data_IF_386329616980
#
_entry.id   IF_386329616980
#
_cell.length_a   1.000
_cell.length_b   1.000
_cell.length_c   1.000
_cell.angle_alpha   90.00
_cell.angle_beta   90.00
_cell.angle_gamma   90.00
#
_symmetry.space_group_name_H-M   'P 1'
#
loop_
_entity.id
_entity.type
_entity.pdbx_description
1 polymer ?
#
# COMPACT_ATOMS: atom_id res chain seq x y z
N UNK A 1 -0.34 -7.62 13.71
CA UNK A 1 -0.09 -6.81 12.61
C UNK A 1 -0.13 -5.36 12.66
N UNK A 2 -1.73 -4.90 12.54
CA UNK A 2 -2.05 -3.71 13.26
C UNK A 2 -0.63 -2.41 12.89
N UNK A 3 -0.27 -2.49 14.41
CA UNK A 3 0.32 -1.78 14.96
C UNK A 3 1.86 -1.94 14.02
N UNK A 4 2.49 -2.92 13.49
CA UNK A 4 3.55 -3.67 12.43
C UNK A 4 3.36 -2.64 11.29
N UNK A 5 2.25 -2.47 11.03
CA UNK A 5 1.86 -1.41 9.70
C UNK A 5 1.90 -0.38 9.77
N UNK A 6 1.50 0.57 11.24
CA UNK A 6 1.87 1.74 11.30
C UNK A 6 3.01 2.13 11.76
N UNK A 7 3.90 1.80 12.57
CA UNK A 7 5.06 1.51 12.55
C UNK A 7 5.89 1.29 11.42
N UNK A 8 5.77 0.39 10.88
CA UNK A 8 6.13 0.35 9.14
C UNK A 8 5.90 1.50 8.22
N UNK A 9 5.29 2.22 8.10
CA UNK A 9 4.93 3.69 7.85
C UNK A 9 5.54 4.75 8.20
N UNK A 10 5.82 4.64 9.75
CA UNK A 10 6.63 5.85 10.19
C UNK A 10 8.20 5.82 9.70
N UNK A 11 8.25 4.07 9.33
CA UNK A 11 9.99 3.78 9.59
C UNK A 11 10.26 3.88 7.92
N UNK A 12 8.89 3.85 6.97
CA UNK A 12 9.34 3.87 5.65
C UNK A 12 9.69 5.04 5.27
N UNK A 13 8.56 6.37 5.76
CA UNK A 13 8.71 7.62 5.98
C UNK A 13 10.62 8.49 6.28
N UNK A 14 10.74 7.55 7.58
CA UNK A 14 11.96 7.99 8.02
C UNK A 14 13.24 7.45 7.20
N UNK A 15 13.58 6.37 6.69
CA UNK A 15 14.35 5.83 5.66
C UNK A 15 14.27 6.40 4.31
N UNK A 16 12.73 6.67 3.72
CA UNK A 16 12.89 7.56 2.42
C UNK A 16 13.22 9.07 2.59
N UNK A 17 13.34 9.51 3.56
CA UNK A 17 14.28 11.43 3.96
C UNK A 17 15.13 10.63 4.41
N UNK A 18 15.84 10.04 4.59
CA UNK A 18 17.66 9.26 5.17
C UNK A 18 18.13 8.64 4.03
N UNK A 19 17.25 8.11 3.14
CA UNK A 19 17.90 7.52 2.07
C UNK A 19 19.31 8.28 1.21
N UNK A 20 18.88 9.59 0.24
CA UNK A 20 19.49 10.25 -0.25
C UNK A 20 20.50 11.05 0.97
N UNK A 21 21.17 10.63 2.00
CA UNK A 21 22.15 10.39 3.04
C UNK A 21 22.64 9.16 3.04
N UNK A 22 22.43 8.41 2.73
CA UNK A 22 23.07 6.82 3.75
C UNK A 22 23.24 6.43 2.34
N UNK A 23 22.51 6.52 0.93
CA UNK A 23 22.94 5.53 0.17
C UNK A 23 23.16 6.62 -1.61
N UNK A 24 23.73 8.19 -1.10
CA UNK A 24 24.27 8.85 -2.42
C UNK A 24 24.53 8.01 -3.75
N UNK A 25 25.38 7.21 -3.63
CA UNK A 25 25.74 6.38 -5.14
C UNK A 25 24.41 6.14 -5.61
N UNK A 26 23.74 5.31 -4.96
CA UNK A 26 22.47 4.75 -5.30
C UNK A 26 21.49 5.99 -5.63
N UNK A 27 21.56 6.43 -5.39
CA UNK A 27 20.04 7.39 -5.51
C UNK A 27 20.47 8.13 -7.03
N UNK A 28 21.74 8.71 -7.37
CA UNK A 28 22.78 9.37 -8.57
C UNK A 28 22.37 8.43 -9.18
N UNK A 29 22.83 7.22 -9.13
CA UNK A 29 22.67 6.04 -10.27
C UNK A 29 20.98 5.76 -10.49
N UNK A 30 19.93 6.29 -9.59
CA UNK A 30 18.60 6.07 -10.16
C UNK A 30 17.93 7.11 -10.53
N UNK A 31 18.72 8.14 -10.01
CA UNK A 31 18.78 9.62 -11.02
C UNK A 31 18.77 9.37 -12.23
N UNK A 32 20.38 9.08 -12.48
CA UNK A 32 20.46 8.59 -14.26
C UNK A 32 19.87 7.80 -14.86
N UNK A 33 19.41 6.89 -14.27
CA UNK A 33 17.99 5.87 -14.84
C UNK A 33 16.76 6.58 -15.34
N UNK A 34 16.76 7.01 -14.19
CA UNK A 34 15.16 7.85 -14.38
C UNK A 34 15.32 9.07 -15.37
N UNK A 35 16.23 9.66 -15.33
CA UNK A 35 16.27 11.40 -16.30
C UNK A 35 16.84 10.15 -17.91
N UNK A 36 17.67 8.97 -18.14
CA UNK A 36 16.93 8.34 -19.21
C UNK A 36 15.68 8.21 -19.90
N UNK A 37 14.87 7.35 -18.67
CA UNK A 37 13.83 7.45 -19.22
C UNK A 37 12.63 8.10 -18.91
N UNK A 38 12.70 9.38 -18.08
CA UNK A 38 11.77 10.41 -18.75
C UNK A 38 12.02 11.37 -19.92
N UNK A 39 13.41 11.24 -20.49
CA UNK A 39 13.89 11.57 -21.71
C UNK A 39 13.21 10.55 -23.00
N UNK A 40 13.20 9.47 -22.90
CA UNK A 40 12.57 8.23 -23.62
C UNK A 40 10.93 8.76 -23.87
N UNK A 41 10.22 8.80 -22.54
CA UNK A 41 9.07 8.52 -22.54
C UNK A 41 8.69 10.25 -22.87
N UNK A 42 9.36 11.32 -22.99
CA UNK A 42 8.88 12.74 -23.38
C UNK A 42 9.11 12.63 -24.96
N UNK A 43 10.16 12.19 -25.30
CA UNK A 43 10.33 11.77 -27.02
C UNK A 43 9.10 11.45 -27.41
N UNK A 44 8.58 10.03 -26.98
CA UNK A 44 7.29 9.15 -27.03
C UNK A 44 6.55 10.26 -27.02
N UNK A 45 5.99 10.92 -25.73
CA UNK A 45 4.85 11.43 -25.35
C UNK A 45 4.92 12.76 -26.73
N UNK A 46 6.05 13.30 -26.99
CA UNK A 46 6.05 14.65 -27.45
C UNK A 46 5.85 15.62 -26.35
N UNK A 47 6.33 15.51 -25.21
CA UNK A 47 6.39 16.19 -24.27
C UNK A 47 7.67 16.89 -23.91
N UNK A 48 7.69 18.42 -23.42
CA UNK A 48 8.83 19.25 -22.89
C UNK A 48 9.33 18.91 -21.48
N UNK A 49 10.55 18.59 -21.49
CA UNK A 49 10.87 18.44 -19.92
C UNK A 49 11.50 19.59 -19.10
N UNK A 50 10.51 20.18 -18.36
CA UNK A 50 10.73 21.44 -17.43
C UNK A 50 11.47 20.89 -16.35
N UNK A 51 11.74 21.30 -15.70
CA UNK A 51 12.72 21.35 -14.46
C UNK A 51 11.57 20.74 -13.24
N UNK A 52 10.30 20.91 -13.18
CA UNK A 52 9.53 20.88 -12.28
C UNK A 52 9.03 19.18 -12.62
N UNK A 53 8.81 19.00 -13.78
CA UNK A 53 8.21 17.50 -14.25
C UNK A 53 9.21 16.45 -14.32
N UNK A 54 11.21 17.17 -14.29
CA UNK A 54 11.98 15.62 -14.07
C UNK A 54 12.05 16.05 -12.32
N UNK A 55 11.93 16.57 -11.40
CA UNK A 55 12.10 17.08 -9.71
C UNK A 55 10.73 16.12 -9.59
N UNK A 56 9.67 16.10 -10.28
CA UNK A 56 8.01 15.39 -9.74
C UNK A 56 8.55 14.15 -10.08
N UNK A 57 8.94 13.99 -11.24
CA UNK A 57 9.50 11.87 -11.85
C UNK A 57 10.62 11.74 -10.96
N UNK A 58 11.25 12.08 -10.34
CA UNK A 58 12.41 11.82 -9.39
C UNK A 58 11.85 11.43 -8.17
N UNK A 59 11.06 12.29 -7.29
CA UNK A 59 10.75 12.29 -6.34
C UNK A 59 9.38 11.04 -6.46
N UNK A 60 8.59 11.48 -7.03
CA UNK A 60 7.46 9.48 -7.42
C UNK A 60 8.43 8.43 -8.00
N UNK A 61 9.31 8.46 -8.19
CA UNK A 61 10.57 7.47 -8.16
C UNK A 61 11.02 6.75 -7.02
N UNK A 62 11.78 8.08 -6.26
CA UNK A 62 12.37 7.43 -4.84
C UNK A 62 11.03 7.22 -4.05
N UNK A 63 9.92 7.82 -3.93
CA UNK A 63 8.98 7.23 -2.88
C UNK A 63 8.37 5.95 -3.24
N UNK A 64 8.23 5.37 -4.77
CA UNK A 64 7.86 4.17 -5.25
C UNK A 64 8.61 2.86 -4.82
N UNK A 65 10.08 3.22 -5.01
CA UNK A 65 11.32 2.68 -4.19
C UNK A 65 11.10 2.22 -2.86
N UNK A 66 11.18 3.45 -2.14
CA UNK A 66 10.60 3.45 -0.26
C UNK A 66 9.19 2.46 -0.01
N UNK A 67 8.03 2.73 -0.63
CA UNK A 67 6.89 2.17 -0.69
C UNK A 67 7.01 0.38 -1.04
N UNK A 68 8.21 0.11 -2.62
CA UNK A 68 8.11 -0.84 -3.18
C UNK A 68 8.82 -1.93 -1.77
N UNK A 69 10.30 -1.77 -0.97
CA UNK A 69 10.51 -2.34 0.04
C UNK A 69 9.75 -2.31 1.17
N UNK A 70 9.27 -1.29 1.41
CA UNK A 70 8.37 -1.53 2.79
C UNK A 70 6.97 -2.17 2.26
N UNK A 71 6.87 -2.65 1.40
CA UNK A 71 5.41 -3.42 0.63
C UNK A 71 6.05 -4.97 0.49
N UNK A 72 7.67 -4.92 0.49
CA UNK A 72 8.12 -6.24 0.22
C UNK A 72 8.62 -6.62 1.85
N UNK A 73 9.15 -5.48 2.51
CA UNK A 73 9.40 -6.35 4.12
C UNK A 73 7.39 -6.81 4.77
N UNK A 74 6.66 -6.03 4.68
CA UNK A 74 5.15 -6.89 5.00
C UNK A 74 4.92 -8.14 4.25
N UNK A 75 5.27 -8.07 2.49
CA UNK A 75 5.32 -9.23 2.13
C UNK A 75 5.84 -10.31 3.11
N UNK A 76 7.29 -10.30 3.10
CA UNK A 76 8.28 -11.28 4.17
C UNK A 76 7.48 -11.64 5.38
N UNK A 77 6.96 -10.69 6.15
CA UNK A 77 6.48 -10.63 7.16
C UNK A 77 5.02 -12.03 7.04
N UNK A 78 4.27 -11.77 6.16
CA UNK A 78 3.26 -12.31 5.68
C UNK A 78 3.63 -13.73 5.75
N UNK A 79 4.05 -13.81 4.91
CA UNK A 79 5.13 -14.84 4.38
C UNK A 79 5.50 -16.16 5.53
N UNK A 80 6.31 -15.65 6.40
CA UNK A 80 6.77 -15.88 7.85
C UNK A 80 5.56 -15.99 8.72
N UNK A 81 4.51 -15.07 8.68
CA UNK A 81 3.06 -15.83 9.68
C UNK A 81 2.53 -16.84 8.70
N UNK A 82 2.18 -16.99 7.72
CA UNK A 82 1.95 -18.29 6.96
C UNK A 82 2.70 -19.68 7.52
N UNK A 83 3.26 -19.78 7.14
CA UNK A 83 4.33 -20.67 7.52
C UNK A 83 4.36 -21.01 8.78
N UNK A 84 4.17 -19.98 9.60
CA UNK A 84 4.29 -20.38 11.23
C UNK A 84 2.81 -20.62 11.36
N UNK A 85 1.56 -20.15 11.37
CA UNK A 85 0.26 -20.86 11.00
C UNK A 85 0.17 -21.96 10.53
N UNK A 86 0.82 -22.51 9.34
CA UNK A 86 0.72 -23.67 9.14
C UNK A 86 1.01 -24.72 9.92
N UNK A 87 2.52 -24.17 10.54
CA UNK A 87 2.93 -25.23 11.77
C UNK A 87 2.11 -25.62 12.62
N UNK A 88 1.83 -23.99 13.26
CA UNK A 88 1.42 -24.48 14.73
C UNK A 88 0.01 -24.22 14.39
N UNK A 89 -0.85 -23.93 13.93
CA UNK A 89 -2.27 -23.15 13.91
C UNK A 89 -2.65 -23.21 12.31
N UNK A 90 -3.20 -24.22 12.26
CA UNK A 90 -3.53 -24.56 10.64
C UNK A 90 -4.92 -23.67 9.94
N UNK A 91 -4.82 -22.74 9.54
CA UNK A 91 -5.85 -21.93 9.04
C UNK A 91 -5.66 -20.65 9.59
N UNK A 92 -4.96 -20.41 10.89
CA UNK A 92 -4.85 -19.07 12.02
C UNK A 92 -4.40 -17.97 10.81
N UNK A 93 -3.66 -17.98 9.97
CA UNK A 93 -3.10 -16.57 9.02
C UNK A 93 -4.40 -16.11 8.34
N UNK A 94 -5.43 -17.19 7.69
CA UNK A 94 -6.25 -16.81 6.87
C UNK A 94 -7.31 -15.98 8.20
N UNK A 95 -7.64 -16.52 9.25
CA UNK A 95 -8.40 -15.67 10.57
C UNK A 95 -7.33 -14.32 10.68
N UNK A 96 -6.25 -14.04 11.06
CA UNK A 96 -5.78 -13.04 11.37
C UNK A 96 -5.62 -11.55 10.25
N UNK A 97 -5.47 -12.29 8.79
CA UNK A 97 -5.30 -11.48 7.69
C UNK A 97 -6.65 -10.87 7.47
N UNK A 98 -7.96 -11.97 7.55
CA UNK A 98 -9.41 -11.53 7.31
C UNK A 98 -9.65 -10.51 7.92
N UNK A 99 -9.21 -10.58 9.46
CA UNK A 99 -9.87 -9.81 10.44
C UNK A 99 -8.80 -8.23 10.79
N UNK A 100 -7.69 -8.58 9.68
CA UNK A 100 -7.10 -7.36 9.38
C UNK A 100 -7.52 -5.92 9.41
N UNK A 101 -7.53 -4.55 10.43
CA UNK A 101 -8.17 -3.94 9.80
C UNK A 101 -7.09 -2.62 10.38
N UNK A 102 -7.53 -1.34 10.11
CA UNK A 102 -7.23 -0.50 10.95
C UNK A 102 -8.14 0.27 11.93
N UNK A 103 -7.43 0.96 12.83
CA UNK A 103 -8.49 1.63 13.80
C UNK A 103 -8.46 3.03 12.86
N UNK A 104 -10.03 3.29 13.07
CA UNK A 104 -10.12 4.85 12.63
C UNK A 104 -9.43 5.79 13.02
N UNK A 105 -8.65 5.58 14.43
CA UNK A 105 -7.03 6.37 14.71
C UNK A 105 -6.47 6.33 14.46
N UNK A 106 -5.44 5.31 13.89
CA UNK A 106 -4.49 4.94 13.35
C UNK A 106 -4.66 4.97 11.93
N UNK A 107 -6.08 5.09 11.46
CA UNK A 107 -6.00 5.51 10.06
C UNK A 107 -6.38 7.47 9.51
N UNK A 108 -6.85 7.86 10.60
CA UNK A 108 -6.89 9.11 10.61
C UNK A 108 -5.03 9.80 10.76
N UNK A 109 -4.41 9.20 11.48
CA UNK A 109 -3.57 9.43 11.56
C UNK A 109 -2.57 9.33 10.22
N UNK A 110 -2.49 8.52 9.34
CA UNK A 110 -1.56 8.11 8.65
C UNK A 110 -2.20 9.29 7.75
N UNK A 111 -3.58 9.28 7.35
CA UNK A 111 -4.16 10.16 6.66
C UNK A 111 -4.07 11.88 6.87
N UNK A 112 -3.76 12.09 8.04
CA UNK A 112 -3.00 13.63 8.47
C UNK A 112 -1.55 13.95 8.41
N UNK A 113 -1.32 12.58 8.49
CA UNK A 113 0.39 12.84 7.92
C UNK A 113 0.80 12.81 6.00
N UNK A 114 -0.28 11.97 5.39
CA UNK A 114 -0.01 12.54 4.19
C UNK A 114 -0.49 13.77 3.78
N UNK A 115 -1.45 14.45 4.43
CA UNK A 115 -2.28 15.46 4.04
C UNK A 115 -0.84 16.84 4.85
N UNK A 116 -1.07 16.31 5.71
CA UNK A 116 -0.48 17.57 6.46
C UNK A 116 1.28 17.63 6.27
N UNK A 117 1.79 16.13 6.14
CA UNK A 117 3.47 16.55 6.03
C UNK A 117 4.23 17.05 4.96
N UNK A 118 3.47 17.89 3.91
CA UNK A 118 4.20 18.62 2.92
C UNK A 118 4.01 19.81 2.87
N UNK A 119 2.89 20.33 3.90
CA UNK A 119 3.57 21.78 4.84
C UNK A 119 4.23 21.91 5.60
N UNK A 120 5.06 20.90 6.22
CA UNK A 120 6.75 21.15 6.82
C UNK A 120 7.96 20.58 6.11
N UNK A 121 7.56 20.35 4.73
CA UNK A 121 8.79 19.77 3.60
C UNK A 121 9.26 18.33 3.69
N UNK A 122 8.09 17.63 4.04
CA UNK A 122 8.32 16.64 3.73
C UNK A 122 7.66 15.69 2.12
N UNK A 123 8.57 15.02 1.44
CA UNK A 123 8.26 14.58 -0.15
C UNK A 123 6.47 14.39 -0.24
N UNK A 124 5.71 14.62 -0.76
CA UNK A 124 4.49 14.81 -1.01
C UNK A 124 4.28 12.77 -1.71
N UNK A 125 5.14 12.83 -2.23
CA UNK A 125 5.03 11.28 -3.23
C UNK A 125 5.11 10.19 -2.01
N UNK A 126 6.88 10.42 -1.45
CA UNK A 126 6.47 9.67 -0.33
C UNK A 126 5.90 9.45 0.57
N UNK A 127 5.24 10.17 1.55
CA UNK A 127 4.35 9.64 2.37
C UNK A 127 2.78 9.33 1.79
N UNK A 128 2.32 9.94 0.44
CA UNK A 128 1.16 9.32 -0.41
C UNK A 128 1.91 7.49 -0.45
N UNK A 129 2.91 7.43 -1.05
CA UNK A 129 3.35 5.71 -1.61
C UNK A 129 3.65 5.09 -0.08
N UNK A 130 3.76 5.64 0.90
CA UNK A 130 4.48 4.93 1.78
C UNK A 130 2.63 4.45 2.69
N UNK A 131 1.94 5.73 2.84
CA UNK A 131 0.96 5.38 3.38
C UNK A 131 -0.29 4.53 3.13
N UNK A 132 -0.30 4.42 1.50
CA UNK A 132 -0.82 3.78 0.31
C UNK A 132 -1.15 1.90 1.19
N UNK A 133 0.12 1.66 0.99
CA UNK A 133 1.19 0.07 1.46
C UNK A 133 -0.31 -0.50 2.26
N UNK A 134 -0.16 0.21 3.72
CA UNK A 134 -1.03 0.10 4.96
C UNK A 134 -2.44 -0.40 4.19
N UNK A 135 -2.76 1.34 4.07
CA UNK A 135 -4.06 1.21 3.18
C UNK A 135 -4.69 -0.11 2.70
N UNK A 136 -3.98 -0.26 1.54
CA UNK A 136 -4.50 -1.16 0.71
C UNK A 136 -4.50 -2.53 0.93
N UNK A 137 -3.56 -3.25 1.92
CA UNK A 137 -3.52 -4.10 2.67
C UNK A 137 -4.29 -4.20 3.18
N UNK A 138 -5.33 -3.13 4.28
CA UNK A 138 -6.33 -3.47 5.10
C UNK A 138 -7.59 -3.28 4.15
N UNK A 139 -7.41 -3.11 2.80
CA UNK A 139 -8.62 -2.91 1.59
C UNK A 139 -8.51 -4.01 1.00
N UNK A 140 -7.51 -4.90 0.85
CA UNK A 140 -7.27 -6.32 0.33
C UNK A 140 -7.91 -6.85 1.73
N UNK A 141 -7.37 -7.67 2.56
CA UNK A 141 -8.23 -8.03 3.93
C UNK A 141 -9.98 -7.75 3.96
N UNK A 142 -10.17 -6.69 3.53
CA UNK A 142 -11.52 -6.53 3.79
C UNK A 142 -12.25 -7.06 2.69
N UNK A 143 -11.87 -7.03 1.25
CA UNK A 143 -12.74 -8.32 0.58
C UNK A 143 -12.15 -9.47 0.63
N UNK A 144 -10.97 -10.05 1.11
CA UNK A 144 -10.74 -11.36 1.48
C UNK A 144 -11.84 -11.88 2.69
N UNK A 145 -12.10 -11.17 4.35
CA UNK A 145 -13.14 -10.92 4.88
C UNK A 145 -13.92 -10.94 4.80
N UNK A 146 -15.01 -10.21 3.59
CA UNK A 146 -16.05 -10.31 3.25
C UNK A 146 -16.52 -11.74 2.85
N UNK A 147 -15.84 -11.71 1.78
CA UNK A 147 -15.89 -12.97 0.72
C UNK A 147 -16.10 -14.19 1.85
N UNK A 148 -14.92 -14.48 2.51
CA UNK A 148 -15.11 -15.42 3.59
C UNK A 148 -15.98 -15.27 4.43
N UNK A 149 -16.56 -14.67 5.23
CA UNK A 149 -17.59 -14.22 6.24
C UNK A 149 -19.16 -14.64 5.23
N UNK A 150 -18.91 -14.16 4.22
CA UNK A 150 -20.21 -14.69 3.33
C UNK A 150 -20.24 -16.08 2.89
N UNK A 151 -19.26 -16.72 3.11
CA UNK A 151 -19.29 -18.15 2.49
C UNK A 151 -19.01 -18.13 0.83
N UNK A 152 -18.89 -17.06 0.33
CA UNK A 152 -18.63 -16.88 -1.05
C UNK A 152 -17.52 -17.75 -1.82
N UNK A 153 -17.82 -18.42 -2.72
CA UNK A 153 -17.25 -19.48 -3.50
C UNK A 153 -15.66 -18.67 -4.33
N UNK A 154 -14.84 -19.49 -4.37
CA UNK A 154 -13.88 -19.27 -5.26
C UNK A 154 -13.93 -18.22 -6.41
N UNK A 155 -14.99 -18.42 -7.27
CA UNK A 155 -15.04 -17.49 -8.45
C UNK A 155 -15.07 -16.28 -7.86
N UNK A 156 -15.51 -15.58 -6.82
CA UNK A 156 -15.35 -13.95 -6.24
C UNK A 156 -14.36 -14.04 -6.04
N UNK A 157 -13.19 -14.55 -5.81
CA UNK A 157 -11.93 -14.18 -5.58
C UNK A 157 -11.51 -13.95 -6.97
N UNK A 158 -11.68 -14.75 -7.83
CA UNK A 158 -10.95 -14.81 -9.25
C UNK A 158 -10.90 -13.80 -9.72
N UNK A 159 -12.46 -13.31 -9.46
CA UNK A 159 -12.96 -11.68 -9.79
C UNK A 159 -12.91 -10.60 -9.40
N UNK A 160 -12.71 -10.70 -8.39
CA UNK A 160 -11.83 -9.76 -7.46
C UNK A 160 -10.55 -9.22 -8.05
N UNK A 161 -9.35 -10.41 -8.23
CA UNK A 161 -8.07 -10.03 -8.80
C UNK A 161 -8.00 -9.88 -10.29
N UNK A 162 -9.20 -10.23 -11.33
CA UNK A 162 -9.46 -9.90 -12.64
C UNK A 162 -9.91 -8.13 -12.59
N UNK A 163 -10.42 -8.00 -11.49
CA UNK A 163 -10.79 -6.78 -11.42
C UNK A 163 -9.66 -5.44 -11.11
N UNK A 164 -8.89 -5.85 -10.00
CA UNK A 164 -7.53 -5.27 -10.13
C UNK A 164 -6.67 -5.24 -11.59
N UNK A 165 -6.45 -6.06 -12.23
CA UNK A 165 -5.56 -6.06 -13.28
C UNK A 165 -5.83 -5.19 -14.55
N UNK A 166 -7.25 -5.51 -14.59
CA UNK A 166 -7.95 -5.34 -15.42
C UNK A 166 -8.73 -3.30 -15.41
N UNK A 167 -8.25 -3.09 -14.32
CA UNK A 167 -9.11 -1.56 -13.84
C UNK A 167 -7.92 -1.04 -13.01
N UNK A 168 -6.77 -1.51 -12.88
CA UNK A 168 -5.69 -1.12 -12.83
C UNK A 168 -4.90 0.53 -13.66
N UNK A 169 -5.03 2.03 -12.87
CA UNK A 169 -4.68 1.64 -11.40
C UNK A 169 -6.13 2.01 -10.38
N UNK A 170 -7.49 2.05 -11.06
CA UNK A 170 -8.41 2.92 -10.68
C UNK A 170 -9.26 1.83 -9.66
N UNK A 171 -8.94 0.54 -9.90
CA UNK A 171 -9.55 -0.47 -8.76
C UNK A 171 -8.96 0.01 -7.33
N UNK A 172 -7.52 0.18 -7.52
CA UNK A 172 -6.56 -0.10 -6.05
C UNK A 172 -7.68 1.14 -5.36
N UNK A 173 -7.61 2.50 -6.03
CA UNK A 173 -8.14 3.48 -5.69
C UNK A 173 -9.60 3.28 -4.92
N UNK A 174 -10.41 2.13 -5.39
CA UNK A 174 -11.44 1.78 -4.68
C UNK A 174 -11.43 0.98 -3.40
N UNK A 175 -10.60 -0.39 -3.50
CA UNK A 175 -10.13 -0.44 -2.55
C UNK A 175 -9.51 0.35 -1.53
N UNK A 176 -8.56 1.21 -1.62
CA UNK A 176 -8.47 2.09 -0.44
C UNK A 176 -9.23 2.82 -0.08
N UNK A 177 -9.87 3.66 -0.72
CA UNK A 177 -11.22 3.84 -0.67
C UNK A 177 -12.33 3.42 0.85
N UNK A 178 -12.42 2.09 0.20
CA UNK A 178 -13.09 0.85 0.90
C UNK A 178 -12.50 0.30 2.51
N UNK A 179 -11.10 0.70 2.33
CA UNK A 179 -10.49 0.41 3.30
C UNK A 179 -10.98 1.90 4.49
N UNK A 180 -10.45 3.05 4.29
CA UNK A 180 -10.87 4.12 4.58
C UNK A 180 -12.15 4.09 5.29
N UNK A 181 -13.26 3.81 4.68
CA UNK A 181 -14.48 3.45 5.09
C UNK A 181 -14.80 2.55 6.50
N UNK A 182 -14.41 1.14 5.95
CA UNK A 182 -14.44 0.00 7.14
C UNK A 182 -13.38 0.44 7.48
N UNK A 183 -12.16 1.30 8.33
CA UNK A 183 -11.80 1.93 9.47
C UNK A 183 -13.20 2.63 10.34
N UNK A 184 -13.09 3.83 9.45
CA UNK A 184 -14.42 4.09 10.45
C UNK A 184 -15.51 3.46 10.86
N UNK A 185 -16.26 2.90 10.19
CA UNK A 185 -17.72 2.53 10.29
C UNK A 185 -17.65 0.81 10.70
N UNK A 186 -16.46 0.13 10.39
CA UNK A 186 -16.27 -1.65 10.83
C UNK A 186 -17.62 -2.05 9.53
N UNK A 187 -17.48 -2.26 8.44
CA UNK A 187 -17.74 -2.62 7.67
C UNK A 187 -18.27 -4.09 7.60
N UNK A 188 -17.11 -4.80 8.53
CA UNK A 188 -17.41 -6.42 8.41
C UNK A 188 -18.21 -6.76 9.63
N UNK A 189 -18.11 -5.85 10.86
CA UNK A 189 -19.29 -6.41 11.78
C UNK A 189 -20.82 -6.18 11.54
N UNK A 190 -20.91 -5.09 10.18
CA UNK A 190 -22.22 -5.42 9.89
C UNK A 190 -22.92 -5.88 9.17
N UNK A 191 -21.91 -7.07 8.63
CA UNK A 191 -22.43 -7.84 7.39
C UNK A 191 -22.76 -9.30 7.97
N UNK A 192 -24.20 -9.55 8.14
CA UNK A 192 -24.64 -10.61 8.35
C UNK A 192 -23.67 -12.29 7.92
N UNK A 193 -23.47 -12.96 8.41
CA UNK A 193 -22.72 -14.01 7.76
C UNK A 193 -24.25 -14.60 7.48
N UNK A 194 -24.00 -15.62 6.38
CA UNK A 194 -24.66 -16.64 5.79
C UNK A 194 -25.04 -17.71 6.71
N UNK A 195 -26.17 -18.07 6.46
CA UNK A 195 -26.70 -19.18 7.66
C UNK A 195 -25.73 -20.99 7.25
N UNK A 196 -25.14 -21.45 8.34
CA UNK A 196 -24.55 -22.60 7.99
C UNK A 196 -25.41 -23.51 6.86
N UNK A 197 -25.10 -23.84 5.95
CA UNK A 197 -25.57 -25.03 5.08
C UNK A 197 -25.24 -26.48 5.18
#
# INVERSE_FOLDING_TARGET
MRRTLLFGFGFSILIGVMTPVLMPEAIEMLLTVTDELLKQLAEDAQLQVDDELRASFHALLIASFAASFFAMSVGSLFLARSWQAALFKPGGWREEFHQLRMSSMDMTAIVIVMLIGPAIGLDGYLLVFSGLVPILICGFALVHGLIGKKNLGGQWMIGFYALVVVLFPTFLAIIALMALLDSAVDIRSRVQSSPDA
#
